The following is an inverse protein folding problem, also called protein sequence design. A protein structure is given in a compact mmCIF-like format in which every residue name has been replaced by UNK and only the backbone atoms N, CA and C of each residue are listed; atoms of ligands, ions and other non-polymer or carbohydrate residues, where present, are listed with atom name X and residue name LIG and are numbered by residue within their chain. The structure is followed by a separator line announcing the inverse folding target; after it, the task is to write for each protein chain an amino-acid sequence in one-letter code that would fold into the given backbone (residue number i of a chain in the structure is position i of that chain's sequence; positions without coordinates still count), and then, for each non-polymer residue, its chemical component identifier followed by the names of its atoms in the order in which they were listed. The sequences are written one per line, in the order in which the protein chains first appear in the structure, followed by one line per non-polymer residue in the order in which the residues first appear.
data_IF_159299424161
#
_entry.id   IF_159299424161
#
_cell.length_a   1.000
_cell.length_b   1.000
_cell.length_c   1.000
_cell.angle_alpha   90.00
_cell.angle_beta   90.00
_cell.angle_gamma   90.00
#
_symmetry.space_group_name_H-M   'P 1'
#
loop_
_entity.id
_entity.type
_entity.pdbx_description
1 polymer ?
#
# COMPACT_ATOMS: atom_id res chain seq x y z
N UNK A 1 5.41 34.57 -4.72
CA UNK A 1 6.48 34.16 -4.49
C UNK A 1 6.13 32.56 -5.10
N UNK A 2 6.55 31.65 -6.51
CA UNK A 2 6.47 30.56 -6.73
C UNK A 2 7.31 29.56 -6.43
N UNK A 3 6.42 28.55 -6.11
CA UNK A 3 6.91 27.25 -5.19
C UNK A 3 8.10 26.81 -6.06
N UNK A 4 8.63 27.42 -7.12
CA UNK A 4 9.99 26.59 -7.93
C UNK A 4 11.42 27.46 -6.94
N UNK A 5 10.53 28.58 -6.82
CA UNK A 5 11.75 29.45 -6.17
C UNK A 5 12.10 29.32 -4.78
N UNK A 6 11.19 28.40 -3.84
CA UNK A 6 11.47 28.40 -2.49
C UNK A 6 12.40 26.93 -3.14
N UNK A 7 11.82 25.71 -3.69
CA UNK A 7 12.74 24.78 -4.01
C UNK A 7 14.05 24.76 -4.57
N UNK A 8 14.52 25.95 -5.23
CA UNK A 8 15.89 26.23 -5.98
C UNK A 8 16.76 27.04 -4.54
N UNK A 9 16.03 27.70 -3.93
CA UNK A 9 16.63 28.60 -2.17
C UNK A 9 17.10 26.98 -1.25
N UNK A 10 16.48 26.30 -1.17
CA UNK A 10 16.61 24.90 -0.35
C UNK A 10 17.83 23.85 -1.19
N UNK A 11 18.26 24.44 -2.59
CA UNK A 11 19.01 23.18 -2.92
C UNK A 11 18.52 21.71 -2.90
N UNK A 12 16.93 21.84 -3.18
CA UNK A 12 16.31 20.38 -3.23
C UNK A 12 17.01 19.18 -3.53
N UNK A 13 17.34 19.11 -4.75
CA UNK A 13 18.06 18.49 -5.80
C UNK A 13 19.00 18.06 -5.33
N UNK A 14 20.35 18.75 -4.91
CA UNK A 14 21.51 18.03 -3.95
C UNK A 14 21.36 17.12 -2.25
N UNK A 15 19.79 17.68 -2.05
CA UNK A 15 19.41 17.08 -0.90
C UNK A 15 18.59 15.57 -0.84
N UNK A 16 18.34 15.40 -2.54
CA UNK A 16 17.56 14.55 -3.12
C UNK A 16 18.60 12.94 -2.86
N UNK A 17 17.93 11.96 -2.51
CA UNK A 17 18.60 10.47 -2.69
C UNK A 17 18.16 10.69 -4.18
N UNK A 18 19.37 9.29 -5.23
CA UNK A 18 19.15 9.07 -6.25
C UNK A 18 17.79 8.10 -6.21
N UNK A 19 16.95 7.83 -7.60
CA UNK A 19 15.86 7.22 -7.34
C UNK A 19 16.35 5.65 -6.75
N UNK A 20 17.33 5.23 -7.26
CA UNK A 20 18.05 4.27 -7.23
C UNK A 20 18.68 4.02 -5.19
N UNK A 21 18.58 5.18 -4.70
CA UNK A 21 19.52 4.98 -3.47
C UNK A 21 18.11 5.13 -2.77
N UNK A 22 16.95 5.48 -2.98
CA UNK A 22 15.72 5.83 -2.24
C UNK A 22 15.09 4.69 -1.88
N UNK A 23 15.53 4.33 -0.73
CA UNK A 23 14.87 2.76 -0.39
C UNK A 23 14.28 3.01 1.04
N UNK A 24 13.37 3.81 1.26
CA UNK A 24 12.82 4.25 2.68
C UNK A 24 12.41 3.36 3.78
N UNK A 25 11.93 2.25 2.87
CA UNK A 25 11.87 0.76 4.05
C UNK A 25 12.87 -0.41 3.21
N UNK A 26 12.90 -1.57 4.43
CA UNK A 26 13.94 -2.51 4.08
C UNK A 26 13.13 -3.36 2.82
N UNK A 27 13.98 -4.03 1.95
CA UNK A 27 13.23 -4.60 1.19
C UNK A 27 13.08 -5.98 1.90
N UNK A 28 11.80 -6.91 1.21
CA UNK A 28 11.46 -8.05 2.08
C UNK A 28 12.23 -9.35 2.71
N UNK A 29 13.26 -9.08 1.38
CA UNK A 29 14.78 -10.06 1.65
C UNK A 29 15.54 -9.43 2.71
N UNK A 30 15.34 -8.24 3.29
CA UNK A 30 16.26 -7.98 4.23
C UNK A 30 15.69 -8.26 5.61
N UNK A 31 15.86 -9.60 6.00
CA UNK A 31 15.40 -10.23 7.22
C UNK A 31 15.49 -9.59 8.53
N UNK A 32 16.83 -9.34 8.34
CA UNK A 32 17.19 -8.64 9.64
C UNK A 32 16.55 -7.69 10.48
N UNK A 33 16.55 -6.26 9.15
CA UNK A 33 15.85 -5.35 9.37
C UNK A 33 14.20 -5.29 10.00
N UNK A 34 13.78 -6.38 9.26
CA UNK A 34 12.38 -7.01 9.48
C UNK A 34 12.08 -7.18 11.29
N UNK A 35 13.16 -8.14 11.27
CA UNK A 35 13.27 -9.14 12.78
C UNK A 35 13.68 -8.03 14.07
N UNK A 36 14.64 -7.07 12.94
CA UNK A 36 15.14 -5.90 14.41
C UNK A 36 13.92 -4.96 14.41
N UNK A 37 12.66 -5.11 14.27
CA UNK A 37 11.33 -4.36 14.67
C UNK A 37 10.43 -4.99 15.92
N UNK A 38 10.30 -4.36 17.30
CA UNK A 38 9.55 -4.90 18.47
C UNK A 38 8.69 -5.81 18.20
N UNK A 39 8.77 -6.96 19.24
CA UNK A 39 7.87 -8.35 19.06
C UNK A 39 6.36 -7.70 18.93
N UNK A 40 6.29 -6.78 20.16
CA UNK A 40 4.46 -6.19 20.01
C UNK A 40 3.92 -5.40 18.90
N UNK A 41 5.24 -4.68 18.10
CA UNK A 41 4.62 -4.10 17.01
C UNK A 41 4.38 -5.39 15.84
N UNK A 42 5.37 -6.04 15.59
CA UNK A 42 5.10 -7.32 14.67
C UNK A 42 3.27 -8.12 14.89
N UNK A 43 3.72 -8.10 16.51
CA UNK A 43 1.81 -9.09 16.63
C UNK A 43 0.93 -7.71 16.43
N UNK A 44 1.00 -6.90 16.53
CA UNK A 44 -0.09 -5.86 16.31
C UNK A 44 -0.42 -5.86 14.93
N UNK A 45 0.79 -6.05 14.02
CA UNK A 45 0.26 -5.44 12.76
C UNK A 45 0.13 -7.17 11.67
N UNK A 46 0.68 -7.90 12.11
CA UNK A 46 0.52 -9.40 12.16
C UNK A 46 -1.21 -9.54 12.55
N UNK A 47 -1.47 -9.58 13.27
CA UNK A 47 -2.83 -9.31 13.73
C UNK A 47 -3.96 -8.83 13.02
N UNK A 48 -3.37 -7.45 12.41
CA UNK A 48 -4.35 -6.92 11.90
C UNK A 48 -4.48 -7.38 10.13
N UNK A 49 -3.08 -7.94 9.88
CA UNK A 49 -3.60 -8.43 8.47
C UNK A 49 -3.98 -9.76 8.49
N UNK A 50 -4.03 -10.59 9.65
CA UNK A 50 -4.75 -11.87 10.08
C UNK A 50 -6.12 -11.67 9.87
N UNK A 51 -6.92 -10.48 9.90
CA UNK A 51 -8.49 -9.96 10.09
C UNK A 51 -9.18 -10.14 8.59
N UNK A 52 -7.80 -9.86 7.38
CA UNK A 52 -8.20 -9.61 6.11
C UNK A 52 -8.12 -11.06 5.35
N UNK A 53 -7.87 -12.02 6.03
CA UNK A 53 -7.31 -13.05 5.26
C UNK A 53 -8.42 -13.57 4.25
N UNK A 54 -9.72 -13.83 5.44
CA UNK A 54 -11.09 -13.86 4.84
C UNK A 54 -11.90 -13.08 3.83
N UNK A 55 -11.14 -11.85 3.72
CA UNK A 55 -12.00 -10.49 3.32
C UNK A 55 -12.21 -11.08 1.79
N UNK A 56 -13.48 -10.80 1.11
CA UNK A 56 -13.74 -10.92 -0.06
C UNK A 56 -13.55 -9.55 -1.12
N UNK A 57 -13.14 -9.65 -1.86
CA UNK A 57 -12.82 -8.67 -2.70
C UNK A 57 -13.83 -8.06 -3.43
N UNK A 58 -14.40 -6.65 -3.16
CA UNK A 58 -15.28 -6.28 -3.78
C UNK A 58 -14.81 -6.00 -5.71
N UNK A 59 -15.65 -6.03 -6.58
CA UNK A 59 -15.54 -5.82 -7.78
C UNK A 59 -15.50 -4.25 -8.09
N UNK A 60 -14.44 -3.17 -8.54
CA UNK A 60 -15.07 -2.04 -9.59
C UNK A 60 -15.20 -1.77 -10.67
N UNK A 61 -16.24 -1.84 -11.13
CA UNK A 61 -16.90 -1.98 -12.54
C UNK A 61 -16.72 -0.39 -12.82
N UNK A 62 -16.43 -0.71 -14.09
CA UNK A 62 -16.34 0.30 -14.78
C UNK A 62 -17.96 1.32 -15.18
N UNK A 63 -18.48 0.44 -15.14
CA UNK A 63 -20.39 1.35 -14.67
C UNK A 63 -20.36 1.55 -13.22
N UNK A 64 -19.70 2.00 -12.33
CA UNK A 64 -19.07 2.44 -11.16
C UNK A 64 -18.42 3.55 -11.23
N UNK A 65 -17.20 3.42 -11.88
CA UNK A 65 -16.54 4.56 -12.72
C UNK A 65 -17.36 5.44 -13.28
N UNK A 66 -18.55 4.91 -14.07
CA UNK A 66 -18.94 5.87 -15.13
C UNK A 66 -20.18 7.15 -14.26
N UNK A 67 -20.29 6.34 -13.01
CA UNK A 67 -21.44 7.07 -12.75
C UNK A 67 -21.08 8.36 -11.93
N UNK A 68 -20.00 8.51 -11.71
CA UNK A 68 -19.32 10.15 -12.12
C UNK A 68 -19.00 10.80 -13.36
N UNK A 69 -19.38 10.58 -14.26
CA UNK A 69 -19.53 11.68 -15.21
C UNK A 69 -21.19 11.82 -15.31
N UNK A 70 -21.69 11.09 -15.01
CA UNK A 70 -23.43 11.58 -15.11
C UNK A 70 -23.70 12.39 -13.65
N UNK A 71 -23.24 12.15 -12.39
CA UNK A 71 -23.81 12.34 -10.84
C UNK A 71 -22.67 13.82 -10.68
N UNK A 72 -21.41 13.79 -11.03
CA UNK A 72 -20.25 14.20 -10.04
C UNK A 72 -20.23 13.63 -9.08
N UNK A 73 -20.70 12.42 -8.55
CA UNK A 73 -20.55 11.69 -7.35
C UNK A 73 -19.21 10.74 -7.75
N UNK A 74 -18.18 11.06 -7.19
CA UNK A 74 -17.00 9.43 -7.51
C UNK A 74 -17.22 8.59 -6.25
N UNK A 75 -17.89 9.15 -4.57
CA UNK A 75 -17.32 8.42 -3.70
C UNK A 75 -17.58 7.26 -3.69
N UNK A 76 -18.51 6.20 -4.42
CA UNK A 76 -19.07 4.96 -4.63
C UNK A 76 -17.59 4.14 -5.02
N UNK A 77 -17.06 4.37 -5.73
CA UNK A 77 -16.17 4.16 -6.78
C UNK A 77 -14.29 4.28 -5.51
N UNK A 78 -14.74 5.24 -5.58
CA UNK A 78 -13.23 5.98 -4.50
C UNK A 78 -13.38 4.90 -3.19
N UNK A 79 -14.36 5.04 -2.68
CA UNK A 79 -14.50 3.96 -1.21
C UNK A 79 -14.02 2.86 -1.70
N UNK A 80 -14.38 2.20 -2.46
CA UNK A 80 -14.11 0.52 -2.62
C UNK A 80 -12.76 0.44 -2.81
N UNK A 81 -12.39 1.52 -3.57
CA UNK A 81 -10.87 1.60 -4.47
C UNK A 81 -9.99 1.52 -2.52
N UNK A 82 -10.27 2.95 -1.99
CA UNK A 82 -9.45 3.38 -0.74
C UNK A 82 -9.45 2.36 0.05
N UNK A 83 -10.85 1.18 0.32
CA UNK A 83 -10.93 0.10 1.22
C UNK A 83 -9.84 -0.92 0.82
N UNK A 84 -9.98 -1.69 -0.41
CA UNK A 84 -9.11 -2.09 -1.40
C UNK A 84 -7.38 -1.80 -0.91
N UNK A 85 -7.22 -0.35 -1.13
CA UNK A 85 -5.44 -0.26 -1.10
C UNK A 85 -5.30 -0.13 0.69
N UNK A 86 -6.15 0.15 1.21
CA UNK A 86 -6.03 -0.15 2.90
C UNK A 86 -5.65 -1.45 3.44
N UNK A 87 -6.42 -2.70 2.70
CA UNK A 87 -6.38 -3.75 3.33
C UNK A 87 -4.83 -4.30 2.59
N UNK A 88 -4.40 -4.14 1.16
CA UNK A 88 -3.72 -4.68 0.88
C UNK A 88 -2.01 -4.18 1.70
N UNK A 89 -2.52 -3.16 2.16
CA UNK A 89 -1.33 -1.99 2.61
C UNK A 89 -1.03 -2.75 4.02
N UNK A 90 -2.16 -3.40 5.05
CA UNK A 90 -2.02 -4.23 6.00
C UNK A 90 -1.30 -5.59 5.96
N UNK A 91 -1.87 -6.17 4.73
CA UNK A 91 -1.70 -7.94 4.06
C UNK A 91 -0.02 -7.27 3.99
N UNK A 92 0.28 -6.55 3.28
CA UNK A 92 1.65 -6.11 2.88
C UNK A 92 2.55 -6.43 3.92
N UNK A 93 2.23 -4.92 4.81
CA UNK A 93 2.85 -5.31 5.84
C UNK A 93 3.36 -5.64 7.06
N UNK A 94 2.02 -7.03 6.98
CA UNK A 94 1.89 -8.09 7.95
C UNK A 94 2.80 -9.18 7.15
N UNK A 95 3.06 -9.26 6.06
CA UNK A 95 3.58 -10.07 5.24
C UNK A 95 5.63 -9.81 5.82
N UNK A 96 5.56 -8.55 5.20
CA UNK A 96 7.13 -8.48 6.03
C UNK A 96 7.55 -8.24 6.94
N UNK A 97 6.50 -8.08 8.02
CA UNK A 97 7.06 -8.30 9.21
C UNK A 97 7.13 -9.79 9.80
N UNK A 98 6.65 -10.94 9.48
CA UNK A 98 6.00 -12.23 9.40
C UNK A 98 7.41 -13.00 8.66
N UNK A 99 7.00 -12.66 7.68
CA UNK A 99 7.88 -13.48 6.10
C UNK A 99 7.91 -15.12 6.28
N UNK A 100 6.72 -15.60 6.28
CA UNK A 100 6.32 -17.28 6.79
C UNK A 100 5.78 -16.96 5.07
N UNK A 101 4.83 -16.44 4.34
CA UNK A 101 4.43 -16.76 3.10
C UNK A 101 2.82 -16.85 3.01
N UNK A 102 2.22 -16.91 4.26
CA UNK A 102 0.66 -17.62 4.18
C UNK A 102 0.13 -16.52 3.63
N UNK A 103 0.21 -15.13 4.42
CA UNK A 103 -0.51 -13.77 3.97
C UNK A 103 0.11 -13.39 2.38
N UNK A 104 0.68 -13.94 1.70
CA UNK A 104 1.18 -13.89 0.01
C UNK A 104 0.07 -14.71 -0.93
N UNK A 105 -0.69 -15.05 -0.38
CA UNK A 105 -1.55 -15.89 -1.07
C UNK A 105 -2.71 -15.19 -1.11
N UNK A 106 -2.94 -13.95 0.14
CA UNK A 106 -4.42 -13.15 -0.08
C UNK A 106 -3.77 -12.10 -0.84
N UNK A 107 -2.67 -11.33 -0.62
CA UNK A 107 -1.53 -10.42 -1.41
C UNK A 107 -2.18 -10.66 -3.05
N UNK A 108 -1.70 -11.94 -3.66
CA UNK A 108 -2.11 -12.60 -5.06
C UNK A 108 -3.64 -12.83 -5.87
N UNK A 109 -4.55 -12.92 -4.92
CA UNK A 109 -5.76 -12.95 -5.13
C UNK A 109 -6.13 -11.52 -5.34
N UNK A 110 -5.72 -10.60 -4.68
CA UNK A 110 -5.97 -8.81 -5.07
C UNK A 110 -4.94 -8.62 -6.11
N UNK A 111 -4.05 -9.05 -6.63
CA UNK A 111 -2.76 -8.51 -8.21
C UNK A 111 -3.87 -9.66 -9.27
N UNK A 112 -4.69 -10.46 -9.20
CA UNK A 112 -5.56 -11.91 -10.38
C UNK A 112 -6.61 -10.66 -10.59
N UNK A 113 -7.50 -9.79 -9.83
CA UNK A 113 -8.35 -8.67 -10.26
C UNK A 113 -7.97 -7.76 -11.06
N UNK A 114 -7.16 -7.33 -11.12
CA UNK A 114 -6.18 -6.57 -12.13
C UNK A 114 -5.83 -7.51 -13.64
N UNK A 115 -6.02 -8.51 -13.63
CA UNK A 115 -5.77 -8.79 -14.72
C UNK A 115 -6.66 -9.72 -15.08
N UNK A 116 -8.16 -9.62 -14.61
CA UNK A 116 -9.67 -9.60 -15.27
C UNK A 116 -10.18 -8.18 -15.87
#
# INVERSE_FOLDING_TARGET
MMLIEQLDKINLKDKLKSREDFKPFPNYMERMSWEAISEDVKKYHIGKAEQYLGYVWPLLTATAYMEFSKSGNRSRYDNGYFERAHIVKQLLLGECLEGEGRIIRKIMEFVELFSL
#
